data_IF_700041114685
#
_entry.id   IF_700041114685
#
_cell.length_a   1.000
_cell.length_b   1.000
_cell.length_c   1.000
_cell.angle_alpha   90.00
_cell.angle_beta   90.00
_cell.angle_gamma   90.00
#
_symmetry.space_group_name_H-M   'P 1'
#
loop_
_entity.id
_entity.type
_entity.pdbx_description
1 polymer ?
#
# COMPACT_ATOMS: atom_id res chain seq x y z
N UNK A 1 -17.51 -8.40 4.52
CA UNK A 1 -16.21 -8.32 3.93
C UNK A 1 -15.40 -6.84 4.24
N UNK A 2 -14.73 -7.10 4.61
CA UNK A 2 -13.69 -5.53 4.62
C UNK A 2 -13.28 -4.81 3.12
N UNK A 3 -13.60 -3.96 3.54
CA UNK A 3 -13.88 -2.73 2.01
C UNK A 3 -12.08 -2.87 1.61
N UNK A 4 -11.65 -2.23 0.65
CA UNK A 4 -10.15 -2.26 0.14
C UNK A 4 -9.87 -0.36 0.68
N UNK A 5 -8.71 -0.48 1.24
CA UNK A 5 -8.08 1.11 1.84
C UNK A 5 -7.96 1.82 1.18
N UNK A 6 -7.70 1.45 -0.27
CA UNK A 6 -7.73 2.31 -1.61
C UNK A 6 -8.86 2.05 -2.67
N UNK A 7 -8.94 2.48 -2.82
CA UNK A 7 -9.32 2.44 -4.37
C UNK A 7 -8.67 2.52 -6.15
N UNK A 8 -9.21 2.17 -7.04
CA UNK A 8 -8.60 1.94 -8.44
C UNK A 8 -8.06 3.39 -8.89
N UNK A 9 -8.71 4.29 -8.55
CA UNK A 9 -8.63 5.82 -8.86
C UNK A 9 -7.22 6.33 -7.98
N UNK A 10 -7.79 6.31 -6.72
CA UNK A 10 -6.49 6.82 -5.63
C UNK A 10 -5.08 6.07 -6.14
N UNK A 11 -5.05 5.31 -6.84
CA UNK A 11 -3.89 5.25 -7.13
C UNK A 11 -3.31 5.29 -8.63
N UNK A 12 -4.20 5.75 -9.37
CA UNK A 12 -3.79 5.95 -10.52
C UNK A 12 -3.52 7.44 -10.81
N UNK A 13 -3.95 8.18 -9.72
CA UNK A 13 -4.01 9.77 -9.09
C UNK A 13 -2.66 9.89 -8.83
N UNK A 14 -2.43 8.88 -8.07
CA UNK A 14 -1.00 8.64 -6.86
C UNK A 14 0.42 8.56 -8.13
N UNK A 15 0.16 7.72 -8.85
CA UNK A 15 0.72 6.94 -9.60
C UNK A 15 1.56 8.32 -11.25
N UNK A 16 -0.23 8.78 -11.68
CA UNK A 16 -0.36 9.70 -12.54
C UNK A 16 0.05 8.73 -14.04
N UNK A 17 -0.66 7.65 -13.80
CA UNK A 17 -0.76 6.44 -15.17
C UNK A 17 -2.35 5.47 -14.76
N UNK A 18 -2.97 5.68 -16.07
CA UNK A 18 -4.04 4.96 -16.18
C UNK A 18 -3.73 3.54 -16.75
N UNK A 19 -4.44 2.54 -15.64
CA UNK A 19 -4.03 1.25 -16.18
C UNK A 19 -5.14 0.56 -17.54
N UNK A 20 -4.55 0.22 -18.09
CA UNK A 20 -5.54 -0.41 -19.21
C UNK A 20 -6.60 -1.67 -18.54
N UNK A 21 -8.11 -1.09 -19.53
CA UNK A 21 -9.00 -2.32 -18.83
C UNK A 21 -8.66 -3.73 -18.55
N UNK A 22 -7.70 -4.43 -19.05
CA UNK A 22 -7.16 -5.97 -19.22
C UNK A 22 -6.49 -5.83 -17.67
N UNK A 23 -5.82 -4.81 -17.25
CA UNK A 23 -4.81 -5.16 -16.36
C UNK A 23 -5.54 -4.68 -14.80
N UNK A 24 -6.89 -3.98 -15.14
CA UNK A 24 -7.99 -3.50 -13.82
C UNK A 24 -7.97 -4.48 -12.74
N UNK A 25 -8.57 -5.59 -13.30
CA UNK A 25 -8.92 -6.46 -12.28
C UNK A 25 -7.61 -7.45 -11.74
N UNK A 26 -6.40 -7.36 -12.04
CA UNK A 26 -5.38 -7.75 -11.41
C UNK A 26 -4.57 -6.44 -10.17
N UNK A 27 -4.95 -5.60 -10.59
CA UNK A 27 -4.67 -4.23 -9.62
C UNK A 27 -5.48 -4.33 -8.68
N UNK A 28 -6.71 -4.60 -9.01
CA UNK A 28 -8.00 -4.48 -7.81
C UNK A 28 -7.37 -5.74 -6.84
N UNK A 29 -7.10 -6.65 -7.23
CA UNK A 29 -7.13 -8.08 -6.39
C UNK A 29 -5.69 -7.46 -5.67
N UNK A 30 -4.38 -6.93 -6.62
CA UNK A 30 -3.50 -6.45 -5.57
C UNK A 30 -4.07 -5.77 -4.41
N UNK A 31 -4.57 -4.57 -4.80
CA UNK A 31 -5.28 -3.78 -3.71
C UNK A 31 -5.90 -4.40 -2.38
N UNK A 32 -6.87 -5.46 -3.21
CA UNK A 32 -7.59 -6.40 -1.94
C UNK A 32 -6.21 -7.22 -0.78
N UNK A 33 -5.35 -7.48 -1.55
CA UNK A 33 -4.48 -8.62 -0.76
C UNK A 33 -3.53 -7.20 -0.10
N UNK A 34 -2.92 -6.33 -0.52
CA UNK A 34 -2.62 -5.58 0.40
C UNK A 34 -3.43 -4.70 1.35
N UNK A 35 -4.57 -4.64 1.25
CA UNK A 35 -5.21 -4.09 1.98
C UNK A 35 -5.51 -5.40 3.20
N UNK A 36 -5.36 -6.71 3.08
CA UNK A 36 -5.65 -7.83 4.11
C UNK A 36 -4.08 -7.90 4.45
N UNK A 37 -3.19 -7.35 3.98
CA UNK A 37 -1.81 -7.54 4.78
C UNK A 37 -1.81 -6.78 5.45
N UNK A 38 -2.33 -5.20 4.91
CA UNK A 38 -2.22 -4.18 5.98
C UNK A 38 -2.79 -4.51 7.36
N UNK A 39 -3.87 -5.13 7.48
CA UNK A 39 -4.76 -5.44 8.58
C UNK A 39 -4.16 -6.30 9.55
N UNK A 40 -3.59 -7.23 8.73
CA UNK A 40 -3.13 -8.42 9.50
C UNK A 40 -1.98 -8.08 10.53
N UNK A 41 -1.10 -7.11 9.81
CA UNK A 41 -0.09 -6.36 10.65
C UNK A 41 -0.37 -5.02 11.31
N UNK A 42 -1.41 -4.94 11.18
CA UNK A 42 -2.07 -3.72 12.09
C UNK A 42 -3.70 -4.09 12.63
N UNK A 43 -3.91 -4.89 12.98
CA UNK A 43 -5.58 -5.11 13.31
C UNK A 43 -6.09 -4.29 14.08
N UNK A 44 -5.75 -2.96 14.53
CA UNK A 44 -6.85 -1.97 14.98
C UNK A 44 -6.89 -0.96 13.90
N UNK A 45 -6.46 -1.17 12.92
CA UNK A 45 -6.13 -0.17 11.56
C UNK A 45 -7.56 0.48 11.90
N UNK A 46 -8.59 -0.27 11.62
CA UNK A 46 -10.24 0.39 10.90
C UNK A 46 -10.28 0.90 12.18
N UNK A 47 -10.60 0.63 13.30
CA UNK A 47 -10.78 1.28 14.53
C UNK A 47 -10.05 2.39 14.60
N UNK A 48 -8.95 2.62 14.54
CA UNK A 48 -8.02 4.05 14.70
C UNK A 48 -8.22 4.95 13.91
N UNK A 49 -8.76 4.58 12.58
CA UNK A 49 -8.86 5.33 11.50
C UNK A 49 -10.36 6.17 11.76
N UNK A 50 -11.50 5.28 12.47
CA UNK A 50 -12.48 5.59 12.55
C UNK A 50 -12.56 6.24 13.77
N UNK A 51 -12.04 6.16 14.82
CA UNK A 51 -11.57 7.22 15.95
C UNK A 51 -10.74 8.34 15.80
N UNK A 52 -10.26 8.70 14.66
CA UNK A 52 -9.41 9.21 14.28
C UNK A 52 -7.70 9.65 15.30
N UNK A 53 -7.20 8.64 15.33
CA UNK A 53 -6.53 8.67 15.86
C UNK A 53 -5.13 7.99 15.28
N UNK A 54 -5.61 7.41 14.04
CA UNK A 54 -4.80 7.51 12.54
C UNK A 54 -5.36 8.38 11.97
N UNK A 55 -4.67 9.20 10.90
CA UNK A 55 -5.04 9.87 9.83
C UNK A 55 -5.22 9.05 8.49
N UNK A 56 -6.32 9.34 7.61
CA UNK A 56 -7.20 8.05 6.40
C UNK A 56 -5.69 8.76 5.54
N UNK A 57 -5.67 9.72 4.94
CA UNK A 57 -4.69 9.93 4.08
C UNK A 57 -3.32 9.67 4.46
N UNK A 58 -3.02 9.36 5.73
CA UNK A 58 -1.32 8.93 6.03
C UNK A 58 -1.70 7.36 5.40
N UNK A 59 -2.69 6.34 5.76
CA UNK A 59 -3.36 5.13 5.35
C UNK A 59 -3.22 5.25 4.07
N UNK A 60 -3.65 5.87 3.16
CA UNK A 60 -4.21 5.97 1.69
C UNK A 60 -2.93 6.18 1.40
N UNK A 61 -2.12 7.34 1.29
CA UNK A 61 -0.96 7.81 1.24
C UNK A 61 0.59 5.98 0.75
N UNK A 62 0.10 5.32 2.45
CA UNK A 62 1.00 4.22 2.98
C UNK A 62 0.77 3.02 2.03
N UNK A 63 -0.54 2.91 1.99
CA UNK A 63 -1.12 2.14 0.81
C UNK A 63 -0.96 2.23 -0.65
N UNK A 64 -0.67 3.62 -1.27
CA UNK A 64 -0.41 3.70 -2.49
C UNK A 64 0.98 3.18 -2.74
N UNK A 65 1.82 3.43 -1.97
CA UNK A 65 3.16 3.04 -1.95
C UNK A 65 3.67 1.50 -1.81
N UNK A 66 3.03 0.84 -0.83
CA UNK A 66 3.36 -0.61 -1.37
C UNK A 66 2.37 -1.18 -2.23
N UNK A 67 1.33 -0.75 -2.70
CA UNK A 67 0.99 -1.09 -4.37
C UNK A 67 1.78 -0.59 -5.42
N UNK A 68 1.95 -0.13 -5.51
CA UNK A 68 3.09 0.88 -6.29
C UNK A 68 4.17 0.39 -6.48
N UNK A 69 4.95 -0.48 -5.24
CA UNK A 69 5.88 -1.07 -5.27
C UNK A 69 5.76 -2.54 -5.45
N UNK A 70 4.95 -3.09 -5.27
CA UNK A 70 4.75 -4.64 -5.86
C UNK A 70 4.27 -4.66 -7.19
N UNK A 71 3.35 -3.49 -7.42
CA UNK A 71 3.67 -3.00 -9.41
C UNK A 71 4.64 -3.34 -10.00
N UNK A 72 5.55 -2.20 -9.35
CA UNK A 72 7.22 -1.89 -10.04
C UNK A 72 7.80 -3.35 -9.50
N UNK A 73 7.79 -4.22 -8.85
CA UNK A 73 8.36 -5.83 -8.84
C UNK A 73 7.87 -6.09 -9.68
N UNK A 74 6.44 -6.25 -10.16
CA UNK A 74 5.98 -7.09 -10.95
C UNK A 74 5.91 -6.81 -12.52
N UNK A 75 6.63 -5.44 -12.76
CA UNK A 75 6.80 -5.11 -14.38
C UNK A 75 7.87 -5.73 -14.92
N UNK A 76 7.22 -6.29 -15.97
CA UNK A 76 8.21 -6.68 -16.65
C UNK A 76 8.33 -5.58 -18.30
N UNK A 77 9.72 -5.33 -18.41
CA UNK A 77 10.41 -4.24 -19.16
C UNK A 77 10.79 -4.81 -20.50
N UNK A 78 10.06 -4.38 -21.52
CA UNK A 78 10.92 -4.95 -23.31
C UNK A 78 12.17 -4.41 -23.25
N UNK A 79 13.14 -4.41 -21.83
CA UNK A 79 14.49 -4.28 -22.49
C UNK A 79 15.32 -5.08 -22.59
N UNK A 80 15.00 -5.74 -23.81
CA UNK A 80 15.55 -6.62 -24.80
C UNK A 80 15.15 -6.52 -26.05
N UNK A 81 16.06 -5.37 -26.93
CA UNK A 81 16.15 -5.09 -28.46
C UNK A 81 15.47 -4.41 -29.10
N UNK A 82 15.46 -3.45 -29.79
CA UNK A 82 15.81 -2.84 -31.24
C UNK A 82 14.92 -1.35 -31.06
N UNK A 83 16.11 -0.27 -31.57
CA UNK A 83 15.62 0.92 -32.26
C UNK A 83 14.20 0.38 -33.14
N UNK A 84 12.99 0.76 -32.69
CA UNK A 84 11.91 1.38 -33.40
C UNK A 84 10.58 2.02 -33.12
N UNK A 85 11.01 3.25 -33.33
CA UNK A 85 9.57 4.15 -32.72
C UNK A 85 9.19 4.06 -31.18
N UNK A 86 8.41 4.84 -30.65
CA UNK A 86 8.45 5.47 -29.55
C UNK A 86 6.98 4.43 -28.87
N UNK A 87 6.55 4.00 -28.33
CA UNK A 87 5.37 2.99 -27.44
C UNK A 87 5.93 2.22 -26.61
N UNK A 88 6.71 2.65 -25.71
CA UNK A 88 6.82 2.12 -24.32
C UNK A 88 5.36 1.10 -23.28
N UNK A 89 5.05 0.43 -24.13
CA UNK A 89 4.22 -0.50 -23.43
C UNK A 89 4.50 -1.08 -21.85
N UNK A 90 4.13 -0.82 -20.98
CA UNK A 90 4.61 -1.70 -19.72
C UNK A 90 3.45 -2.71 -19.44
N UNK A 91 3.91 -3.81 -19.09
CA UNK A 91 3.29 -5.20 -18.86
C UNK A 91 3.63 -5.43 -17.07
N UNK A 92 2.92 -5.69 -16.72
CA UNK A 92 2.92 -6.80 -15.11
C UNK A 92 2.90 -8.02 -15.16
N UNK A 93 3.55 -8.92 -15.01
CA UNK A 93 3.51 -10.31 -14.90
C UNK A 93 3.21 -10.74 -13.41
N UNK A 94 1.70 -10.53 -13.07
CA UNK A 94 1.67 -11.03 -11.94
C UNK A 94 0.93 -12.29 -11.39
N UNK A 95 1.78 -13.59 -12.59
CA UNK A 95 1.83 -14.80 -12.64
C UNK A 95 3.10 -15.66 -11.78
N UNK A 96 4.40 -14.49 -12.31
CA UNK A 96 5.82 -15.07 -12.07
C UNK A 96 6.15 -14.91 -10.60
N UNK A 97 5.53 -13.56 -9.66
CA UNK A 97 5.67 -12.88 -8.60
C UNK A 97 5.27 -13.50 -7.23
N UNK A 98 5.48 -13.88 -6.23
CA UNK A 98 5.68 -13.78 -5.21
C UNK A 98 4.84 -12.99 -4.72
N UNK A 99 3.17 -12.86 -3.73
CA UNK A 99 2.96 -11.74 -3.83
C UNK A 99 3.53 -11.73 -2.05
N UNK A 100 3.60 -12.32 -1.13
CA UNK A 100 4.28 -12.31 -0.15
C UNK A 100 5.67 -11.73 -0.18
N UNK A 101 6.70 -11.76 -0.82
CA UNK A 101 8.08 -11.35 -1.48
C UNK A 101 7.57 -9.32 -1.58
N UNK A 102 6.40 -8.87 -2.25
CA UNK A 102 6.40 -7.99 -3.08
C UNK A 102 5.54 -6.99 -2.23
N UNK A 103 4.82 -7.31 -1.39
CA UNK A 103 3.36 -6.17 -0.61
C UNK A 103 3.84 -6.98 0.94
N UNK A 104 4.42 -6.18 1.33
CA UNK A 104 4.60 -5.85 3.08
C UNK A 104 5.13 -4.22 3.15
N UNK A 105 4.79 -4.18 4.42
CA UNK A 105 5.30 -2.82 5.55
C UNK A 105 6.52 -3.15 5.94
N UNK A 106 7.32 -1.80 5.43
CA UNK A 106 8.80 -1.49 5.82
C UNK A 106 8.19 -1.07 7.35
N UNK A 107 9.47 -1.49 8.35
CA UNK A 107 9.52 -1.03 9.61
C UNK A 107 9.17 0.23 10.30
N UNK A 108 9.51 1.63 8.76
CA UNK A 108 9.20 2.67 9.21
C UNK A 108 7.21 3.01 8.64
N UNK A 109 6.71 1.77 7.92
CA UNK A 109 5.36 2.06 7.89
C UNK A 109 4.67 1.73 8.68
N UNK A 110 5.23 0.29 9.09
CA UNK A 110 4.47 -0.17 10.52
C UNK A 110 4.40 0.58 12.11
N UNK A 111 5.42 1.58 12.16
CA UNK A 111 5.74 2.40 13.16
C UNK A 111 4.84 3.34 13.01
N UNK A 112 4.36 4.17 11.73
CA UNK A 112 3.80 4.97 11.22
C UNK A 112 2.07 4.89 11.52
N UNK A 113 1.95 3.17 11.22
CA UNK A 113 0.63 2.87 11.31
C UNK A 113 0.23 2.61 12.71
N UNK A 114 1.19 2.17 13.33
CA UNK A 114 0.95 1.85 14.89
C UNK A 114 0.73 3.24 15.76
N UNK A 115 -0.52 3.43 16.23
CA UNK A 115 -0.54 4.48 17.21
C UNK A 115 0.80 4.27 18.38
N UNK A 116 1.57 5.85 18.51
CA UNK A 116 2.20 5.78 19.58
C UNK A 116 1.42 6.02 21.09
N UNK A 117 1.87 4.41 21.69
CA UNK A 117 1.04 4.67 22.97
C UNK A 117 1.91 5.95 23.53
N UNK A 118 1.56 7.18 23.74
CA UNK A 118 2.04 7.98 25.08
C UNK A 118 1.83 6.96 26.10
N UNK A 119 3.06 6.24 26.37
CA UNK A 119 3.16 6.16 27.85
C UNK A 119 2.94 7.50 28.43
N UNK A 120 1.83 7.40 29.58
CA UNK A 120 1.20 7.95 30.46
C UNK A 120 2.53 7.95 31.33
N UNK A 121 3.56 8.90 31.57
CA UNK A 121 4.10 9.10 32.62
C UNK A 121 3.11 9.74 33.65
N UNK A 122 2.84 8.81 34.61
CA UNK A 122 2.01 8.66 35.52
C UNK A 122 3.38 9.61 36.74
N UNK A 123 3.32 10.66 36.86
CA UNK A 123 3.51 11.94 37.81
C UNK A 123 2.99 10.97 39.03
N UNK A 124 3.56 10.79 39.53
CA UNK A 124 3.11 10.76 41.20
C UNK A 124 4.10 11.94 42.06
N UNK A 125 3.05 13.05 42.33
CA UNK A 125 3.58 13.79 43.24
C UNK A 125 3.36 13.39 44.61
N UNK A 126 4.41 13.18 45.14
CA UNK A 126 4.03 13.22 46.70
C UNK A 126 4.54 14.49 47.16
N UNK A 127 3.52 14.33 48.29
CA UNK A 127 3.66 15.49 49.09
C UNK A 127 4.58 15.21 50.58
N UNK A 128 5.68 16.65 50.23
CA UNK A 128 6.44 16.99 51.39
C UNK A 128 6.54 17.77 52.07
#
# INVERSE_FOLDING_TARGET
MAYPLIELVDLQEWRQEVFLEAQQPQVLRLIRFASAVVRDEVPTLDTDVQNAVLDRDLVEGIMCVVVSRALDSMRVGTNIKSEQFPEITTEYNFQSVDMEEVVYLSAGQKERLSPKTEQGSSFSIAPG
#
